data_IF_498876096693
#
_entry.id   IF_498876096693
#
_cell.length_a   1.000
_cell.length_b   1.000
_cell.length_c   1.000
_cell.angle_alpha   90.00
_cell.angle_beta   90.00
_cell.angle_gamma   90.00
#
_symmetry.space_group_name_H-M   'P 1'
#
loop_
_entity.id
_entity.type
_entity.pdbx_description
1 polymer ?
#
# COMPACT_ATOMS: atom_id res chain seq x y z
N UNK A 1 -9.91 -14.50 -6.62
CA UNK A 1 -11.59 -14.18 -7.20
C UNK A 1 -11.14 -12.52 -6.54
N UNK A 2 -11.76 -11.87 -7.23
CA UNK A 2 -11.50 -10.25 -6.67
C UNK A 2 -12.75 -10.05 -6.03
N UNK A 3 -12.34 -8.95 -4.58
CA UNK A 3 -13.96 -8.71 -4.56
C UNK A 3 -14.92 -8.03 -5.59
N UNK A 4 -16.10 -7.97 -5.12
CA UNK A 4 -16.87 -7.27 -5.84
C UNK A 4 -16.85 -5.78 -6.10
N UNK A 5 -16.66 -5.28 -5.20
CA UNK A 5 -16.48 -3.49 -5.28
C UNK A 5 -14.96 -3.22 -6.10
N UNK A 6 -14.19 -4.15 -5.72
CA UNK A 6 -12.61 -3.94 -6.82
C UNK A 6 -13.32 -4.26 -7.98
N UNK A 7 -14.11 -5.41 -8.70
CA UNK A 7 -14.55 -5.55 -10.26
C UNK A 7 -15.39 -4.15 -9.89
N UNK A 8 -16.36 -3.73 -9.85
CA UNK A 8 -16.52 -2.46 -9.36
C UNK A 8 -16.18 -1.17 -10.23
N UNK A 9 -15.42 -0.89 -9.17
CA UNK A 9 -14.58 0.40 -9.33
C UNK A 9 -13.61 0.25 -10.68
N UNK A 10 -13.04 -1.09 -11.03
CA UNK A 10 -11.82 -1.20 -11.82
C UNK A 10 -12.58 -1.58 -13.36
N UNK A 11 -13.82 -1.82 -13.70
CA UNK A 11 -14.72 -1.77 -14.52
C UNK A 11 -15.31 -0.33 -14.91
N UNK A 12 -15.68 0.44 -13.78
CA UNK A 12 -15.87 1.95 -14.00
C UNK A 12 -14.87 2.62 -14.85
N UNK A 13 -14.00 2.52 -13.97
CA UNK A 13 -12.38 3.35 -14.37
C UNK A 13 -12.15 2.72 -15.99
N UNK A 14 -12.32 1.41 -15.96
CA UNK A 14 -12.09 0.76 -17.72
C UNK A 14 -13.07 2.11 -18.70
N UNK A 15 -14.05 1.81 -18.49
CA UNK A 15 -15.02 2.43 -19.36
C UNK A 15 -15.27 4.33 -19.60
N UNK A 16 -14.07 4.87 -18.30
CA UNK A 16 -14.13 6.11 -17.98
C UNK A 16 -12.90 6.41 -18.96
N UNK A 17 -11.96 5.91 -18.70
CA UNK A 17 -10.43 5.84 -19.39
C UNK A 17 -10.99 5.81 -20.59
N UNK A 18 -11.58 4.73 -21.52
CA UNK A 18 -11.64 4.28 -22.49
C UNK A 18 -12.57 5.35 -23.52
N UNK A 19 -13.53 5.63 -22.86
CA UNK A 19 -13.89 6.50 -23.41
C UNK A 19 -12.98 8.28 -23.45
N UNK A 20 -12.22 8.71 -22.64
CA UNK A 20 -11.78 9.97 -22.24
C UNK A 20 -10.22 9.50 -22.91
N UNK A 21 -10.04 8.67 -23.40
CA UNK A 21 -8.16 8.37 -24.40
C UNK A 21 -8.66 7.10 -24.43
N UNK A 22 -9.25 6.81 -25.88
CA UNK A 22 -9.38 5.57 -26.36
C UNK A 22 -7.95 5.39 -26.81
N UNK A 23 -7.85 3.43 -26.35
CA UNK A 23 -6.84 2.82 -26.27
C UNK A 23 -5.08 3.19 -25.52
N UNK A 24 -5.13 4.10 -24.90
CA UNK A 24 -3.98 4.60 -24.24
C UNK A 24 -3.81 3.48 -23.24
N UNK A 25 -4.82 2.85 -22.35
CA UNK A 25 -4.80 2.08 -21.24
C UNK A 25 -4.94 1.07 -21.97
N UNK A 26 -3.66 0.00 -22.03
CA UNK A 26 -3.88 -1.42 -22.90
C UNK A 26 -3.53 -2.98 -22.01
N UNK A 27 -3.12 -2.07 -20.65
CA UNK A 27 -3.27 -3.28 -19.52
C UNK A 27 -3.15 -2.55 -18.48
N UNK A 28 -4.19 -3.01 -17.41
CA UNK A 28 -4.53 -2.44 -16.25
C UNK A 28 -4.25 -3.86 -14.82
N UNK A 29 -3.11 -3.69 -14.09
CA UNK A 29 -2.81 -4.82 -13.21
C UNK A 29 -2.96 -4.50 -11.55
N UNK A 30 -3.60 -4.64 -10.88
CA UNK A 30 -4.07 -5.12 -9.76
C UNK A 30 -2.45 -5.18 -8.76
N UNK A 31 -2.40 -4.67 -7.69
CA UNK A 31 -0.86 -4.95 -6.79
C UNK A 31 -1.38 -4.47 -5.17
N UNK A 32 -0.92 -4.94 -4.27
CA UNK A 32 -0.97 -4.61 -2.95
C UNK A 32 -2.16 -5.15 -2.46
N UNK A 33 -2.99 -4.46 -1.32
CA UNK A 33 -4.14 -5.51 -0.49
C UNK A 33 -4.92 -6.39 -1.86
N UNK A 34 -4.98 -6.34 -2.53
CA UNK A 34 -6.20 -6.48 -4.09
C UNK A 34 -5.76 -8.20 -4.05
N UNK A 35 -4.17 -8.03 -4.64
CA UNK A 35 -3.38 -9.24 -4.84
C UNK A 35 -3.08 -9.73 -3.87
N UNK A 36 -2.71 -9.33 -2.62
CA UNK A 36 -2.30 -10.21 -1.69
C UNK A 36 -3.72 -10.67 -1.00
N UNK A 37 -4.36 -10.45 -1.39
CA UNK A 37 -5.99 -11.33 -0.54
C UNK A 37 -6.15 -11.05 0.76
N UNK A 38 -6.19 -9.51 0.90
CA UNK A 38 -6.39 -8.85 2.53
C UNK A 38 -6.81 -7.44 1.73
N UNK A 39 -7.58 -7.38 0.41
CA UNK A 39 -8.89 -6.15 0.45
C UNK A 39 -9.62 -5.64 1.99
N UNK A 40 -9.75 -5.50 2.58
CA UNK A 40 -10.70 -4.37 3.33
C UNK A 40 -11.24 -3.21 2.87
N UNK A 41 -12.83 -3.03 2.45
CA UNK A 41 -13.16 -2.35 1.87
C UNK A 41 -13.28 -0.75 2.76
N UNK A 42 -13.19 -0.45 4.05
CA UNK A 42 -13.22 0.32 4.81
C UNK A 42 -11.63 0.95 5.23
N UNK A 43 -11.01 0.11 4.68
CA UNK A 43 -9.08 0.09 5.22
C UNK A 43 -8.11 -0.11 3.98
N UNK A 44 -8.64 -0.26 2.77
CA UNK A 44 -7.93 -0.62 1.74
C UNK A 44 -7.74 0.17 0.50
N UNK A 45 -6.96 0.72 -0.22
CA UNK A 45 -6.70 1.49 -1.73
C UNK A 45 -7.37 -0.04 -2.93
N UNK A 46 -7.07 0.56 -3.91
CA UNK A 46 -7.57 -0.11 -5.43
C UNK A 46 -5.72 0.33 -5.70
N UNK A 47 -4.74 -0.09 -5.91
CA UNK A 47 -3.26 0.16 -6.19
C UNK A 47 -3.46 -0.42 -7.18
N UNK A 48 -2.82 -0.06 -8.11
CA UNK A 48 -2.91 -0.70 -10.11
C UNK A 48 -1.81 0.04 -10.60
N UNK A 49 -1.59 -0.84 -11.64
CA UNK A 49 -0.39 -0.05 -12.69
C UNK A 49 -1.08 0.03 -13.78
N UNK A 50 -1.17 0.84 -14.47
CA UNK A 50 -1.61 1.25 -15.90
C UNK A 50 -0.65 1.03 -16.71
N UNK A 51 -0.90 -0.33 -17.70
CA UNK A 51 0.14 -0.12 -19.07
C UNK A 51 -0.14 0.55 -20.08
N UNK A 52 0.45 1.80 -20.49
CA UNK A 52 -0.07 2.78 -21.88
C UNK A 52 0.52 2.44 -23.53
N UNK A 53 0.15 2.49 -24.24
CA UNK A 53 0.31 2.68 -25.73
C UNK A 53 1.86 3.34 -25.52
N UNK A 54 2.12 4.55 -25.57
CA UNK A 54 2.98 5.41 -25.27
C UNK A 54 2.81 6.31 -24.14
N UNK A 55 4.11 6.89 -23.83
CA UNK A 55 4.06 8.22 -23.21
C UNK A 55 2.80 9.46 -23.23
N UNK A 56 1.91 9.39 -22.12
CA UNK A 56 0.91 10.10 -22.37
C UNK A 56 1.49 12.02 -22.57
N UNK A 57 0.73 12.04 -23.36
CA UNK A 57 1.04 13.59 -23.80
C UNK A 57 0.06 14.50 -23.07
N UNK A 58 0.06 15.58 -23.25
CA UNK A 58 -0.46 16.41 -21.92
C UNK A 58 -2.21 16.86 -22.07
N UNK A 59 -2.80 16.69 -23.55
CA UNK A 59 -4.02 16.65 -23.39
C UNK A 59 -4.51 14.82 -22.45
N UNK A 60 -3.84 14.10 -23.11
CA UNK A 60 -4.08 12.66 -22.37
C UNK A 60 -3.56 12.76 -20.59
N UNK A 61 -2.56 13.46 -20.06
CA UNK A 61 -2.87 13.61 -18.69
C UNK A 61 -3.87 14.10 -18.26
N UNK A 62 -4.42 15.49 -18.86
CA UNK A 62 -5.58 16.26 -18.47
C UNK A 62 -6.30 15.58 -18.29
N UNK A 63 -7.04 14.96 -18.92
CA UNK A 63 -8.44 13.34 -19.81
C UNK A 63 -7.79 12.42 -18.24
N UNK A 64 -6.80 12.18 -17.98
CA UNK A 64 -6.69 11.38 -17.02
C UNK A 64 -6.62 11.72 -15.86
N UNK A 65 -6.54 13.26 -15.56
CA UNK A 65 -7.05 13.52 -14.06
C UNK A 65 -8.70 13.56 -13.67
N UNK A 66 -9.16 14.26 -14.79
CA UNK A 66 -11.06 14.17 -15.20
C UNK A 66 -11.25 12.82 -14.76
N UNK A 67 -10.53 11.67 -15.90
CA UNK A 67 -10.93 10.63 -15.46
C UNK A 67 -10.80 9.98 -14.01
N UNK A 68 -10.33 10.28 -12.93
CA UNK A 68 -9.63 10.45 -11.91
C UNK A 68 -10.61 10.87 -10.67
N UNK A 69 -10.78 12.09 -10.70
CA UNK A 69 -12.04 13.51 -10.42
C UNK A 69 -13.57 12.60 -10.12
N UNK A 70 -13.78 12.38 -11.52
CA UNK A 70 -15.37 11.18 -11.75
C UNK A 70 -15.31 9.90 -10.94
N UNK A 71 -14.13 9.82 -10.84
CA UNK A 71 -14.09 8.05 -10.32
C UNK A 71 -14.31 8.25 -8.80
N UNK A 72 -13.63 9.49 -8.10
CA UNK A 72 -13.51 9.87 -6.68
C UNK A 72 -14.68 10.34 -6.24
N UNK A 73 -15.60 10.91 -7.49
CA UNK A 73 -17.48 11.56 -7.15
C UNK A 73 -17.85 10.52 -6.93
N UNK A 74 -17.75 9.14 -7.86
CA UNK A 74 -18.41 7.73 -7.70
C UNK A 74 -18.40 6.91 -6.65
N UNK A 75 -17.13 7.30 -6.31
CA UNK A 75 -16.11 5.85 -5.04
C UNK A 75 -15.13 6.65 -4.35
N UNK A 76 -15.80 7.07 -3.12
CA UNK A 76 -15.35 8.56 -2.26
C UNK A 76 -14.42 7.41 -1.77
N UNK A 77 -14.23 6.31 -1.24
CA UNK A 77 -14.11 4.78 -1.29
C UNK A 77 -13.87 3.59 -2.01
N UNK A 78 -13.03 2.88 -2.07
CA UNK A 78 -11.71 2.71 -1.78
C UNK A 78 -10.81 3.68 -2.84
N UNK A 79 -9.72 4.41 -2.06
CA UNK A 79 -8.84 5.29 -3.28
C UNK A 79 -8.07 4.24 -4.58
N UNK A 80 -8.20 4.71 -5.50
CA UNK A 80 -7.64 4.14 -6.87
C UNK A 80 -6.26 4.95 -6.69
N UNK A 81 -5.31 3.80 -6.50
CA UNK A 81 -3.93 4.11 -6.93
C UNK A 81 -3.19 4.07 -7.53
N UNK A 82 -2.25 4.66 -8.31
CA UNK A 82 -1.40 4.27 -9.40
C UNK A 82 -1.07 4.89 -10.29
N UNK A 83 0.08 4.57 -10.86
CA UNK A 83 0.34 4.84 -12.19
C UNK A 83 0.35 4.50 -13.63
N UNK A 84 1.19 5.43 -14.55
CA UNK A 84 0.84 5.00 -16.14
C UNK A 84 2.16 5.02 -16.61
N UNK A 85 2.48 3.49 -16.94
CA UNK A 85 3.73 3.60 -17.60
C UNK A 85 3.85 2.53 -18.52
N UNK A 86 5.00 2.85 -19.49
CA UNK A 86 5.09 1.81 -20.62
C UNK A 86 5.59 0.16 -20.02
N UNK A 87 5.69 -0.82 -20.77
CA UNK A 87 5.86 -2.18 -20.35
C UNK A 87 7.70 -2.15 -19.79
N UNK A 88 8.49 -1.12 -20.87
CA UNK A 88 9.56 -1.11 -20.88
C UNK A 88 10.07 -0.20 -19.37
N UNK A 89 9.17 0.31 -18.38
CA UNK A 89 9.71 0.86 -17.47
C UNK A 89 9.30 -0.42 -16.04
N UNK A 90 8.45 -1.30 -16.39
CA UNK A 90 8.26 -2.29 -15.78
C UNK A 90 9.52 -3.18 -15.32
N UNK A 91 10.08 -3.56 -17.07
CA UNK A 91 11.47 -4.49 -17.61
C UNK A 91 12.73 -3.91 -16.95
N UNK A 92 12.73 -2.94 -16.10
CA UNK A 92 13.75 -2.17 -15.30
C UNK A 92 13.63 -1.86 -14.39
N UNK A 93 14.73 -1.65 -13.31
CA UNK A 93 14.85 -1.30 -12.00
C UNK A 93 13.70 0.34 -11.92
N UNK A 94 13.15 -0.01 -11.04
CA UNK A 94 12.15 1.42 -10.79
C UNK A 94 12.86 2.52 -10.70
N UNK A 95 14.10 2.82 -10.02
CA UNK A 95 14.77 3.99 -9.96
C UNK A 95 15.43 4.52 -11.18
N UNK A 96 15.30 3.80 -12.29
CA UNK A 96 15.17 4.03 -13.64
C UNK A 96 13.84 4.88 -14.84
N UNK A 97 12.96 4.17 -13.67
CA UNK A 97 11.56 5.21 -14.28
C UNK A 97 11.63 6.38 -14.29
N UNK A 98 11.06 6.74 -15.48
CA UNK A 98 11.03 8.32 -15.81
C UNK A 98 9.73 8.35 -14.93
N UNK A 99 9.84 10.17 -14.56
CA UNK A 99 8.55 10.62 -14.04
C UNK A 99 7.20 10.25 -14.42
N UNK A 100 6.22 10.24 -14.57
CA UNK A 100 5.03 9.44 -14.66
C UNK A 100 3.98 10.00 -14.20
N UNK A 101 2.58 10.69 -14.70
CA UNK A 101 1.50 10.39 -14.05
C UNK A 101 1.43 9.48 -13.29
N UNK A 102 0.26 9.66 -12.02
CA UNK A 102 0.05 8.92 -10.97
C UNK A 102 -1.21 9.58 -10.19
N UNK A 103 -2.14 8.66 -9.43
CA UNK A 103 -2.77 9.26 -8.64
C UNK A 103 -2.48 8.38 -7.14
N UNK A 104 -2.60 9.65 -5.96
CA UNK A 104 -2.40 8.43 -4.81
C UNK A 104 -3.23 9.58 -4.01
N UNK A 105 -4.55 8.75 -3.36
CA UNK A 105 -5.67 9.01 -2.87
C UNK A 105 -6.37 10.02 -3.65
N UNK A 106 -6.62 11.45 -3.61
CA UNK A 106 -7.53 12.05 -4.53
C UNK A 106 -6.19 12.73 -4.66
N UNK A 107 -4.88 12.96 -5.07
CA UNK A 107 -4.40 14.08 -5.46
C UNK A 107 -3.40 13.40 -6.56
N UNK A 108 -3.92 14.03 -7.94
CA UNK A 108 -3.44 13.65 -9.03
C UNK A 108 -1.97 14.46 -9.48
N UNK A 109 -1.02 13.48 -9.81
CA UNK A 109 0.09 14.35 -10.36
C UNK A 109 0.35 14.19 -11.76
N UNK A 110 0.65 15.07 -12.46
CA UNK A 110 0.89 14.63 -13.86
C UNK A 110 1.76 14.63 -14.27
N UNK A 111 3.06 14.36 -13.70
CA UNK A 111 4.21 14.20 -13.83
C UNK A 111 5.32 14.29 -12.34
N UNK A 112 5.45 13.01 -12.33
CA UNK A 112 6.55 12.63 -10.70
C UNK A 112 6.49 11.02 -10.77
N UNK A 113 6.87 11.02 -9.01
CA UNK A 113 7.30 9.78 -8.66
C UNK A 113 6.00 9.08 -7.38
N UNK A 114 4.79 9.53 -7.40
CA UNK A 114 4.09 9.21 -6.66
C UNK A 114 3.86 7.86 -6.20
N UNK A 115 3.45 7.33 -7.14
CA UNK A 115 3.40 5.83 -7.10
C UNK A 115 4.31 4.56 -7.67
N UNK A 116 5.83 5.83 -7.92
CA UNK A 116 6.82 4.76 -8.38
C UNK A 116 7.10 4.10 -7.04
N UNK A 117 7.60 2.75 -6.98
CA UNK A 117 7.98 2.11 -5.50
C UNK A 117 8.33 0.71 -6.02
N UNK A 118 9.57 0.67 -5.31
CA UNK A 118 10.52 -0.59 -5.55
C UNK A 118 9.10 -1.94 -4.75
N UNK A 119 8.65 -1.54 -3.88
CA UNK A 119 7.69 -2.77 -3.26
C UNK A 119 6.37 -2.59 -4.29
N UNK A 120 6.26 -1.85 -5.53
CA UNK A 120 4.56 -2.21 -6.07
C UNK A 120 5.32 -3.27 -7.43
N UNK A 121 6.95 -3.16 -7.75
CA UNK A 121 7.62 -3.91 -8.60
C UNK A 121 7.89 -5.32 -8.37
N UNK A 122 7.73 -5.35 -7.06
CA UNK A 122 8.15 -7.35 -6.21
C UNK A 122 6.51 -7.44 -6.06
N UNK A 123 5.79 -6.29 -5.55
CA UNK A 123 3.89 -7.26 -5.69
C UNK A 123 3.61 -7.31 -6.53
N UNK A 124 3.81 -6.60 -7.50
CA UNK A 124 3.17 -6.98 -9.15
C UNK A 124 3.98 -7.99 -9.26
N UNK A 125 5.29 -8.41 -9.44
CA UNK A 125 5.57 -9.65 -10.04
C UNK A 125 5.24 -10.65 -9.19
N UNK A 126 5.19 -10.67 -7.72
CA UNK A 126 4.88 -12.27 -7.17
C UNK A 126 3.31 -12.30 -7.09
N UNK A 127 2.34 -11.05 -7.50
CA UNK A 127 1.12 -11.35 -6.48
C UNK A 127 0.02 -10.72 -8.11
N UNK A 128 0.66 -9.68 -8.74
CA UNK A 128 -0.28 -9.03 -9.83
C UNK A 128 -1.44 -9.78 -10.32
N UNK A 129 -2.33 -9.19 -10.40
CA UNK A 129 -3.90 -9.32 -10.84
C UNK A 129 -3.74 -8.68 -12.22
N UNK A 130 -4.14 -9.28 -13.01
CA UNK A 130 -4.52 -8.54 -14.22
C UNK A 130 -5.82 -8.68 -14.65
N UNK A 131 -6.92 -7.52 -14.67
CA UNK A 131 -7.90 -6.43 -15.11
C UNK A 131 -7.87 -7.02 -16.29
N UNK A 132 -6.74 -6.34 -16.96
CA UNK A 132 -6.86 -5.84 -18.52
C UNK A 132 -5.62 -5.85 -19.04
N UNK A 133 -5.14 -6.96 -19.73
CA UNK A 133 -3.89 -7.37 -20.61
C UNK A 133 -3.81 -8.98 -20.75
N UNK A 134 -2.29 -9.33 -21.10
CA UNK A 134 -1.48 -10.58 -20.95
C UNK A 134 -1.57 -10.92 -19.17
N UNK A 135 -1.23 -12.17 -19.04
CA UNK A 135 -0.60 -12.67 -17.84
C UNK A 135 0.22 -11.74 -17.31
N UNK A 136 0.43 -11.29 -15.75
CA UNK A 136 1.62 -10.36 -14.98
C UNK A 136 2.67 -11.10 -15.20
N UNK A 137 2.78 -12.53 -15.26
CA UNK A 137 4.29 -13.41 -16.23
C UNK A 137 4.71 -13.10 -17.31
N UNK A 138 3.84 -12.68 -18.02
CA UNK A 138 4.50 -12.64 -19.12
C UNK A 138 4.92 -10.75 -19.73
N UNK A 139 4.85 -9.93 -18.44
CA UNK A 139 5.17 -8.56 -18.79
C UNK A 139 6.60 -8.58 -18.54
N UNK A 140 7.87 -9.12 -17.84
CA UNK A 140 9.07 -9.07 -17.48
C UNK A 140 9.31 -8.35 -16.89
N UNK A 141 8.16 -7.95 -15.32
CA UNK A 141 8.28 -6.94 -14.36
C UNK A 141 9.96 -7.43 -13.54
N UNK A 142 10.92 -6.34 -13.81
CA UNK A 142 12.05 -6.74 -12.94
C UNK A 142 11.77 -6.90 -11.50
N UNK A 143 12.83 -7.65 -11.18
CA UNK A 143 12.61 -7.62 -9.61
C UNK A 143 14.05 -8.00 -9.36
N UNK A 144 14.44 -7.74 -8.02
CA UNK A 144 16.16 -8.21 -7.11
C UNK A 144 15.99 -7.73 -5.77
N UNK A 145 15.59 -9.41 -5.10
CA UNK A 145 15.34 -9.60 -4.03
C UNK A 145 16.36 -8.94 -2.64
N UNK A 146 17.72 -8.74 -3.23
CA UNK A 146 19.11 -8.49 -2.36
C UNK A 146 18.61 -6.63 -2.29
N UNK A 147 18.23 -6.19 -3.38
CA UNK A 147 17.58 -4.96 -2.90
C UNK A 147 16.24 -4.62 -2.39
N UNK A 148 15.51 -5.55 -2.53
CA UNK A 148 14.49 -5.20 -2.11
C UNK A 148 14.53 -5.16 -0.23
N UNK A 149 15.26 -5.98 0.00
CA UNK A 149 15.64 -6.54 1.25
C UNK A 149 16.18 -5.05 2.05
N UNK A 150 17.46 -4.83 1.24
CA UNK A 150 18.31 -3.41 1.85
C UNK A 150 17.68 -1.98 1.87
N UNK A 151 16.60 -2.28 0.63
CA UNK A 151 15.77 -0.67 0.55
C UNK A 151 14.45 -1.45 1.73
N UNK A 152 14.06 -2.22 2.16
CA UNK A 152 13.39 -2.50 3.04
C UNK A 152 13.95 -1.81 4.61
N UNK A 153 15.03 -2.72 5.29
CA UNK A 153 16.00 -2.45 6.54
C UNK A 153 15.78 -0.41 5.89
N UNK A 154 16.45 -0.59 5.11
CA UNK A 154 16.58 1.30 5.26
C UNK A 154 15.35 2.07 4.97
N UNK A 155 13.75 1.66 4.65
CA UNK A 155 12.49 2.16 5.29
C UNK A 155 12.42 2.32 6.47
N UNK A 156 12.85 1.15 7.60
CA UNK A 156 12.68 0.86 8.89
C UNK A 156 13.52 1.54 9.61
N UNK A 157 14.70 1.97 9.16
CA UNK A 157 15.48 2.86 9.68
C UNK A 157 15.54 4.36 9.34
N UNK A 158 14.96 4.80 9.00
CA UNK A 158 14.67 6.04 7.95
C UNK A 158 13.20 6.73 8.71
N UNK A 159 11.77 6.27 7.93
CA UNK A 159 11.03 6.45 7.49
C UNK A 159 9.99 5.91 9.09
N UNK A 160 10.15 5.07 9.44
CA UNK A 160 9.50 4.27 10.56
C UNK A 160 10.05 4.78 11.59
N UNK A 161 11.48 5.10 11.76
CA UNK A 161 12.06 6.19 13.16
C UNK A 161 11.92 7.33 13.22
N UNK A 162 11.61 7.80 11.95
CA UNK A 162 10.96 9.03 11.73
C UNK A 162 9.66 9.73 12.51
N UNK A 163 8.32 8.14 12.77
CA UNK A 163 7.40 8.46 12.73
C UNK A 163 7.49 7.84 14.74
N UNK A 164 7.92 7.23 15.07
CA UNK A 164 7.94 6.96 16.48
C UNK A 164 8.22 8.51 17.10
N UNK A 165 9.20 8.52 16.53
CA UNK A 165 9.86 10.75 17.17
C UNK A 165 8.49 11.37 17.06
N UNK A 166 7.79 11.39 15.82
CA UNK A 166 6.49 11.64 15.97
C UNK A 166 5.00 11.40 16.57
N UNK A 167 5.23 10.52 17.09
CA UNK A 167 4.20 10.18 17.59
C UNK A 167 4.24 10.20 19.02
N UNK A 168 5.35 10.71 20.18
CA UNK A 168 5.31 10.79 20.80
C UNK A 168 4.76 12.80 21.06
N UNK A 169 5.14 13.53 20.22
CA UNK A 169 4.47 14.86 20.30
C UNK A 169 3.05 14.83 19.83
N UNK A 170 2.41 13.42 18.32
CA UNK A 170 1.43 13.28 18.85
C UNK A 170 0.25 13.63 20.12
N UNK A 171 0.40 12.65 20.56
CA UNK A 171 -0.22 13.00 21.76
C UNK A 171 -0.51 14.83 22.60
N UNK A 172 0.11 15.32 22.79
CA UNK A 172 0.88 16.52 23.62
C UNK A 172 -0.02 16.80 22.27
N UNK A 173 -0.20 17.40 20.68
CA UNK A 173 -0.06 18.75 19.64
C UNK A 173 -1.63 18.16 19.48
N UNK A 174 -1.88 17.05 18.80
CA UNK A 174 -3.20 16.53 18.44
C UNK A 174 -3.98 15.14 19.55
N UNK A 175 -4.14 15.24 20.62
CA UNK A 175 -4.77 14.04 21.10
C UNK A 175 -5.95 12.96 20.64
N UNK A 176 -6.38 13.99 19.98
CA UNK A 176 -7.67 13.49 19.20
C UNK A 176 -7.38 12.52 17.76
N UNK A 177 -6.47 13.20 16.98
CA UNK A 177 -5.67 12.20 16.47
C UNK A 177 -4.65 10.99 16.67
N UNK A 178 -3.73 11.27 17.76
CA UNK A 178 -3.27 10.27 18.28
C UNK A 178 -3.95 9.01 18.80
N UNK A 179 -5.16 8.76 18.98
CA UNK A 179 -6.18 7.83 19.68
C UNK A 179 -6.76 7.46 18.48
N UNK A 180 -6.87 7.88 17.09
CA UNK A 180 -7.02 7.58 15.95
C UNK A 180 -6.94 5.95 15.97
N UNK A 181 -7.47 4.87 15.73
CA UNK A 181 -7.36 3.72 15.41
C UNK A 181 -6.50 3.87 13.86
N UNK A 182 -6.68 3.73 12.91
CA UNK A 182 -5.70 4.24 11.75
C UNK A 182 -4.60 4.41 12.00
N UNK A 183 -4.02 5.18 13.07
CA UNK A 183 -2.62 4.95 13.91
C UNK A 183 -2.08 3.56 14.03
N UNK A 184 -2.87 3.25 15.15
CA UNK A 184 -2.93 1.61 15.67
C UNK A 184 -2.15 0.80 14.41
N UNK A 185 -3.23 0.45 13.39
CA UNK A 185 -3.31 -0.31 12.64
C UNK A 185 -2.07 0.04 11.43
N UNK A 186 -1.83 1.19 10.76
CA UNK A 186 -0.74 1.37 10.02
C UNK A 186 0.28 1.54 10.92
N UNK A 187 1.01 1.87 11.32
CA UNK A 187 1.87 1.71 12.44
C UNK A 187 2.33 0.01 12.73
N UNK A 188 1.49 -0.24 13.56
CA UNK A 188 2.05 -2.05 13.93
C UNK A 188 1.86 -2.62 12.58
N UNK A 189 0.90 -3.12 11.75
CA UNK A 189 0.65 -3.60 11.02
C UNK A 189 1.46 -3.19 9.38
N UNK A 190 1.66 -2.19 9.24
CA UNK A 190 2.21 -1.32 8.28
C UNK A 190 3.95 -1.69 9.04
N UNK A 191 4.58 -1.78 9.87
CA UNK A 191 6.34 -1.64 10.11
C UNK A 191 6.43 -3.49 10.45
N UNK A 192 5.44 -4.10 10.86
CA UNK A 192 5.46 -5.29 11.23
C UNK A 192 5.98 -6.23 9.72
N UNK A 193 5.03 -5.77 8.30
CA UNK A 193 5.13 -6.35 7.33
C UNK A 193 6.73 -6.12 6.66
N UNK A 194 7.41 -5.03 6.75
CA UNK A 194 8.82 -4.57 6.60
C UNK A 194 9.57 -6.08 7.64
N UNK A 195 9.63 -5.87 8.77
CA UNK A 195 9.96 -7.17 9.47
C UNK A 195 10.09 -8.30 9.01
N UNK A 196 8.61 -9.03 8.54
CA UNK A 196 8.16 -9.99 8.46
C UNK A 196 9.10 -10.66 6.92
N UNK A 197 8.88 -9.50 6.26
CA UNK A 197 9.90 -9.47 4.98
C UNK A 197 11.06 -9.61 5.14
N UNK A 198 12.03 -9.35 5.83
CA UNK A 198 13.56 -9.58 6.21
C UNK A 198 13.81 -10.65 6.79
N UNK A 199 12.55 -11.18 7.45
CA UNK A 199 12.88 -12.43 8.74
C UNK A 199 12.38 -13.73 7.01
N UNK A 200 11.42 -13.62 6.98
CA UNK A 200 10.74 -14.71 5.98
C UNK A 200 11.22 -14.64 4.47
N UNK A 201 11.62 -13.41 4.14
CA UNK A 201 12.10 -13.53 2.68
C UNK A 201 10.80 -13.45 1.89
N UNK A 202 9.98 -13.22 2.34
CA UNK A 202 8.01 -13.51 1.66
C UNK A 202 7.92 -11.89 1.96
N UNK A 203 7.14 -11.93 0.77
CA UNK A 203 5.76 -10.54 1.11
C UNK A 203 4.65 -10.81 1.65
N UNK A 204 4.46 -10.34 2.12
CA UNK A 204 3.34 -10.07 3.57
C UNK A 204 1.81 -9.14 2.84
N UNK A 205 0.60 -9.03 3.14
CA UNK A 205 -0.03 -8.32 3.39
C UNK A 205 0.48 -7.66 4.58
N UNK A 206 -0.52 -6.21 5.21
CA UNK A 206 -0.55 -6.14 6.77
C UNK A 206 -1.31 -6.97 7.70
N UNK A 207 -2.34 -7.49 7.25
CA UNK A 207 -2.67 -8.72 8.03
C UNK A 207 -2.43 -10.27 8.28
N UNK A 208 -1.94 -10.35 7.16
CA UNK A 208 -0.58 -11.54 6.80
C UNK A 208 0.68 -11.25 7.90
N UNK A 209 1.33 -10.40 7.70
CA UNK A 209 2.65 -10.16 8.63
C UNK A 209 1.63 -9.88 10.12
N UNK A 210 0.38 -9.06 10.44
CA UNK A 210 0.16 -9.30 11.64
C UNK A 210 0.19 -10.63 12.46
N UNK A 211 -1.01 -11.39 11.89
CA UNK A 211 -1.25 -12.73 12.25
C UNK A 211 0.21 -13.77 12.16
N UNK A 212 1.00 -13.42 11.15
CA UNK A 212 2.34 -14.26 11.24
C UNK A 212 3.12 -14.12 12.26
N UNK A 213 3.73 -12.43 12.93
CA UNK A 213 3.81 -11.89 14.45
C UNK A 213 3.12 -12.26 15.46
N UNK A 214 2.04 -12.80 15.74
CA UNK A 214 0.95 -13.05 16.61
C UNK A 214 1.36 -15.03 16.58
N UNK A 215 1.48 -15.40 15.78
CA UNK A 215 1.30 -17.06 15.51
C UNK A 215 3.09 -17.35 15.94
N UNK A 216 3.96 -16.70 15.61
CA UNK A 216 5.51 -17.31 15.46
C UNK A 216 5.90 -16.50 17.49
N UNK A 217 5.15 -15.33 17.65
CA UNK A 217 5.56 -14.59 18.82
C UNK A 217 6.72 -13.49 18.58
N UNK A 218 7.46 -13.38 17.52
CA UNK A 218 7.98 -12.64 16.63
C UNK A 218 8.73 -11.46 17.58
N UNK A 219 8.27 -10.89 18.30
CA UNK A 219 7.86 -9.59 19.64
C UNK A 219 8.39 -10.15 20.66
N UNK A 220 7.54 -11.86 21.02
CA UNK A 220 7.89 -11.82 22.34
C UNK A 220 6.07 -11.49 22.73
N UNK A 221 5.42 -12.45 24.10
CA UNK A 221 3.76 -12.22 24.18
C UNK A 221 3.67 -10.98 24.63
N UNK A 222 4.23 -10.42 25.41
CA UNK A 222 3.96 -9.07 25.99
C UNK A 222 3.26 -7.94 24.72
N UNK A 223 3.71 -8.28 23.15
CA UNK A 223 3.22 -7.49 22.34
C UNK A 223 1.93 -7.91 21.52
N UNK A 224 1.44 -9.31 21.99
CA UNK A 224 0.81 -9.86 21.75
C UNK A 224 -0.94 -9.13 21.61
N UNK A 225 -1.37 -8.03 22.83
CA UNK A 225 -2.40 -7.21 22.54
C UNK A 225 -2.38 -6.38 21.30
N UNK A 226 -1.37 -5.39 21.38
CA UNK A 226 -0.98 -4.29 20.55
C UNK A 226 -1.27 -4.85 18.72
N UNK A 227 -0.85 -6.15 18.49
CA UNK A 227 -0.64 -6.89 17.42
C UNK A 227 -2.02 -7.27 17.47
N UNK A 228 -3.42 -7.57 18.35
CA UNK A 228 -4.35 -8.38 18.12
C UNK A 228 -5.32 -6.89 18.45
N UNK A 229 -5.20 -6.06 18.56
CA UNK A 229 -5.83 -4.44 18.53
C UNK A 229 -5.64 -4.18 16.86
N UNK A 230 -4.48 -4.16 16.29
CA UNK A 230 -4.11 -3.59 14.78
C UNK A 230 -5.19 -4.33 14.06
N UNK A 231 -4.96 -6.11 14.04
CA UNK A 231 -5.68 -6.97 13.17
C UNK A 231 -7.04 -6.50 13.03
N UNK A 232 -7.82 -6.20 14.53
CA UNK A 232 -8.92 -5.96 14.78
C UNK A 232 -9.58 -5.10 14.03
N UNK A 233 -9.13 -3.86 14.55
CA UNK A 233 -8.82 -2.32 13.78
C UNK A 233 -8.96 -2.77 12.22
N UNK A 234 -7.89 -3.47 11.29
CA UNK A 234 -7.90 -3.67 10.09
C UNK A 234 -9.18 -4.53 9.45
N UNK A 235 -9.54 -5.32 10.09
CA UNK A 235 -11.01 -6.45 10.03
C UNK A 235 -11.84 -5.94 10.37
N UNK A 236 -12.00 -4.49 10.79
CA UNK A 236 -13.28 -4.20 11.18
C UNK A 236 -14.50 -4.99 12.04
N UNK A 237 -13.43 -5.64 13.23
CA UNK A 237 -13.95 -6.68 14.49
C UNK A 237 -14.70 -6.01 15.25
N UNK A 238 -16.01 -6.05 15.27
CA UNK A 238 -17.03 -5.03 16.15
C UNK A 238 -16.56 -5.68 17.95
N UNK A 239 -16.00 -6.57 17.91
CA UNK A 239 -15.20 -6.98 19.23
C UNK A 239 -14.71 -5.78 20.16
N UNK A 240 -14.92 -5.96 21.34
CA UNK A 240 -14.42 -5.02 22.33
C UNK A 240 -12.97 -4.55 22.07
N UNK A 241 -11.98 -3.63 22.39
CA UNK A 241 -10.95 -3.28 22.57
C UNK A 241 -10.32 -3.88 23.48
N UNK A 242 -9.18 -4.84 23.65
CA UNK A 242 -8.25 -5.03 25.04
C UNK A 242 -8.41 -3.73 25.65
N UNK A 243 -8.04 -2.37 24.59
CA UNK A 243 -7.25 -0.87 25.42
C UNK A 243 -8.74 -0.57 25.84
N UNK A 244 -8.71 -0.41 27.25
CA UNK A 244 -9.78 0.68 28.53
C UNK A 244 -9.18 1.96 27.98
N UNK A 245 -8.24 2.70 27.75
CA UNK A 245 -7.39 3.80 27.89
C UNK A 245 -6.77 3.90 26.56
N UNK A 246 -7.25 5.06 26.01
CA UNK A 246 -6.94 4.90 24.26
C UNK A 246 -5.11 5.99 24.20
N UNK A 247 -5.29 6.45 25.48
CA UNK A 247 -3.48 7.27 25.36
C UNK A 247 -2.81 6.13 25.95
N UNK A 248 -3.07 4.90 26.29
CA UNK A 248 -2.37 3.66 26.75
C UNK A 248 -2.34 3.17 25.49
N UNK A 249 -2.91 2.79 24.78
CA UNK A 249 -2.74 2.25 23.00
C UNK A 249 -2.36 3.07 22.04
N UNK A 250 -1.75 4.23 21.96
CA UNK A 250 -1.33 5.32 21.38
C UNK A 250 0.46 4.90 21.79
N UNK A 251 0.74 4.73 23.48
CA UNK A 251 1.73 4.87 24.15
C UNK A 251 2.34 3.22 23.47
N UNK A 252 1.81 2.15 23.88
CA UNK A 252 1.72 0.77 23.35
C UNK A 252 2.32 0.68 21.80
N UNK A 253 1.07 1.66 20.95
CA UNK A 253 1.59 1.84 19.29
C UNK A 253 3.20 2.32 19.15
N UNK A 254 3.12 3.03 20.04
CA UNK A 254 4.73 3.87 19.70
C UNK A 254 5.67 3.24 20.47
N UNK A 255 5.58 2.43 21.35
CA UNK A 255 6.78 1.26 21.72
C UNK A 255 7.03 0.43 21.37
N UNK A 256 5.90 -0.05 20.65
CA UNK A 256 6.04 -1.46 19.59
C UNK A 256 6.67 -0.82 18.74
N UNK A 257 6.45 0.23 17.80
CA UNK A 257 6.97 0.30 16.26
C UNK A 257 8.05 0.98 16.92
N UNK A 258 8.70 0.98 17.91
CA UNK A 258 10.30 1.60 18.40
C UNK A 258 10.81 0.11 18.80
N UNK A 259 10.29 -0.90 19.23
CA UNK A 259 10.68 -1.98 18.98
C UNK A 259 10.86 -2.85 17.77
N UNK A 260 10.06 -2.88 16.79
CA UNK A 260 10.33 -2.95 15.39
C UNK A 260 11.33 -2.38 14.77
N UNK A 261 11.39 -1.19 14.68
CA UNK A 261 12.88 -0.24 14.42
C UNK A 261 14.20 -1.06 14.90
N UNK A 262 14.16 -1.18 16.21
CA UNK A 262 15.03 -1.55 17.04
C UNK A 262 15.54 -2.92 16.36
N UNK A 263 14.78 -3.85 16.41
CA UNK A 263 15.39 -5.57 16.04
C UNK A 263 15.58 -5.08 14.85
N UNK A 264 15.52 -3.86 13.90
CA UNK A 264 15.97 -4.09 12.15
C UNK A 264 17.07 -2.78 11.96
N UNK A 265 18.10 -2.30 13.44
CA UNK A 265 19.13 -1.64 13.20
C UNK A 265 20.45 -2.48 12.97
N UNK A 266 20.32 -3.74 13.05
CA UNK A 266 21.76 -4.49 12.83
C UNK A 266 22.13 -4.65 11.19
#
# INVERSE_FOLDING_TARGET
MLPAQVHEVTDTYLRLVDAAVPGLVRGLYLHGSTALGDFCPSHSDIDFVALTSHRPTEPEVTALATVHEELDRLYPRPYFDGGYLLRADLAADPDRCPNVPGCLETKFEPSGRITVSLVTWHELHEHGVAVRGPAVAELGVWTDKATLLANTGNNLRTYWRRWVNKLDRLAETAPDRAVDPWFVEWCVLGSVRLHALLVTGRLHSKGGAGRWAVETEAFGPHWRPILTEALRIRYGDDGPSTYADLLHRHRETRDFLATVVAANEA
#
